data_IF_974153993426
#
_entry.id   IF_974153993426
#
_cell.length_a   1.000
_cell.length_b   1.000
_cell.length_c   1.000
_cell.angle_alpha   90.00
_cell.angle_beta   90.00
_cell.angle_gamma   90.00
#
_symmetry.space_group_name_H-M   'P 1'
#
loop_
_entity.id
_entity.type
_entity.pdbx_description
1 polymer ?
#
# COMPACT_ATOMS: atom_id res chain seq x y z
N UNK A 1 -11.66 5.09 -2.87
CA UNK A 1 -12.01 3.88 -2.96
C UNK A 1 -11.70 3.67 -4.41
N UNK A 2 -13.02 3.99 -5.64
CA UNK A 2 -13.06 3.07 -6.61
C UNK A 2 -11.67 3.16 -7.45
N UNK A 3 -11.02 4.46 -7.77
CA UNK A 3 -9.93 4.52 -8.60
C UNK A 3 -8.60 3.91 -7.60
N UNK A 4 -8.09 4.23 -6.44
CA UNK A 4 -7.04 3.97 -5.50
C UNK A 4 -6.78 2.60 -5.41
N UNK A 5 -7.82 1.46 -4.83
CA UNK A 5 -8.38 0.01 -4.53
C UNK A 5 -8.69 -0.54 -5.52
N UNK A 6 -10.28 -0.50 -6.16
CA UNK A 6 -10.49 -1.30 -7.46
C UNK A 6 -10.11 -0.55 -8.77
N UNK A 7 -9.51 0.32 -8.93
CA UNK A 7 -8.76 0.56 -10.15
C UNK A 7 -7.70 0.34 -10.15
N UNK A 8 -6.66 -0.15 -9.29
CA UNK A 8 -4.98 -0.79 -8.80
C UNK A 8 -5.57 -2.26 -9.47
N UNK A 9 -6.39 -2.78 -8.28
CA UNK A 9 -7.27 -3.97 -8.80
C UNK A 9 -7.16 -4.82 -9.68
N UNK A 10 -8.26 -4.26 -10.62
CA UNK A 10 -8.56 -4.01 -12.04
C UNK A 10 -7.66 -4.11 -12.87
N UNK A 11 -6.68 -3.50 -12.69
CA UNK A 11 -4.96 -3.02 -13.58
C UNK A 11 -4.41 -4.86 -13.07
N UNK A 12 -4.20 -4.92 -11.71
CA UNK A 12 -3.50 -6.16 -11.28
C UNK A 12 -4.14 -7.84 -12.15
N UNK A 13 -5.57 -7.31 -11.77
CA UNK A 13 -6.39 -8.85 -12.46
C UNK A 13 -5.84 -8.91 -13.81
N UNK A 14 -6.28 -7.69 -14.92
CA UNK A 14 -6.14 -8.07 -16.40
C UNK A 14 -4.48 -8.55 -16.78
N UNK A 15 -3.49 -7.60 -16.03
CA UNK A 15 -2.10 -7.21 -16.06
C UNK A 15 -1.07 -8.21 -15.86
N UNK A 16 -1.11 -8.91 -14.03
CA UNK A 16 -0.30 -9.88 -13.87
C UNK A 16 -0.44 -10.96 -14.65
N UNK A 17 -1.33 -11.87 -14.66
CA UNK A 17 -1.29 -12.90 -15.86
C UNK A 17 -0.65 -13.23 -17.11
N UNK A 18 -0.17 -11.59 -17.52
CA UNK A 18 1.24 -10.98 -18.36
C UNK A 18 1.80 -11.11 -18.27
N UNK A 19 2.36 -10.87 -16.83
CA UNK A 19 3.86 -10.79 -16.52
C UNK A 19 4.94 -11.77 -16.87
N UNK A 20 5.96 -11.14 -17.54
CA UNK A 20 7.03 -12.49 -17.92
C UNK A 20 7.90 -13.15 -16.73
N UNK A 21 8.52 -13.98 -17.18
CA UNK A 21 9.69 -14.12 -15.46
C UNK A 21 10.49 -13.06 -15.43
N UNK A 22 11.02 -13.05 -14.31
CA UNK A 22 11.68 -11.64 -13.67
C UNK A 22 11.31 -10.89 -14.09
N UNK A 23 9.69 -10.02 -14.26
CA UNK A 23 9.15 -8.95 -14.35
C UNK A 23 9.12 -8.66 -12.60
N UNK A 24 8.98 -7.27 -12.84
CA UNK A 24 8.80 -6.33 -11.49
C UNK A 24 7.40 -5.74 -11.16
N UNK A 25 6.72 -5.45 -10.36
CA UNK A 25 5.56 -4.75 -10.42
C UNK A 25 5.36 -3.83 -9.13
N UNK A 26 5.29 -2.73 -9.26
CA UNK A 26 5.35 -1.77 -7.94
C UNK A 26 3.64 -0.97 -8.33
N UNK A 27 3.38 -1.19 -6.92
CA UNK A 27 2.13 -0.76 -6.51
C UNK A 27 2.60 0.45 -5.74
N UNK A 28 2.46 2.13 -6.28
CA UNK A 28 2.35 2.88 -5.63
C UNK A 28 1.33 3.32 -4.55
N UNK A 29 1.73 2.87 -2.84
CA UNK A 29 1.11 3.04 -1.84
C UNK A 29 1.26 4.45 -1.01
N UNK A 30 1.05 4.87 0.13
CA UNK A 30 1.26 5.87 0.60
C UNK A 30 1.78 5.37 1.97
N UNK A 31 2.54 6.13 3.17
CA UNK A 31 2.98 6.13 4.73
C UNK A 31 1.64 6.83 5.15
N UNK A 32 0.85 7.12 4.81
CA UNK A 32 -0.50 7.24 5.34
C UNK A 32 -1.10 5.56 5.53
N UNK A 33 -0.91 4.54 4.69
CA UNK A 33 -1.60 3.62 4.90
C UNK A 33 -1.19 2.75 6.19
N UNK A 34 0.05 3.32 6.82
CA UNK A 34 0.38 3.04 7.94
C UNK A 34 0.06 3.64 9.72
N UNK A 35 -0.77 5.10 9.14
CA UNK A 35 -1.68 6.00 10.14
C UNK A 35 -3.01 5.41 9.77
N UNK A 36 -3.81 4.55 8.86
CA UNK A 36 -4.65 4.45 8.91
C UNK A 36 -4.84 3.20 9.58
N UNK A 37 -3.37 2.32 9.35
CA UNK A 37 -4.07 0.91 9.74
C UNK A 37 -3.42 0.85 11.68
N UNK A 38 -2.76 2.03 12.38
CA UNK A 38 -2.59 2.37 13.68
C UNK A 38 -3.65 3.05 14.08
N UNK A 39 -4.81 3.66 13.04
CA UNK A 39 -5.74 4.23 13.94
C UNK A 39 -7.51 3.21 13.63
N UNK A 40 -7.18 1.96 13.03
CA UNK A 40 -7.98 1.47 13.14
C UNK A 40 -8.11 0.28 14.51
N UNK A 41 -9.40 0.09 14.79
CA UNK A 41 -9.43 -1.35 16.23
C UNK A 41 -8.73 -2.15 15.71
N UNK A 42 -8.22 -3.02 17.08
CA UNK A 42 -7.71 -4.10 17.34
C UNK A 42 -7.78 -5.39 16.33
N UNK A 43 -9.57 -5.28 15.60
CA UNK A 43 -10.08 -6.39 15.05
C UNK A 43 -9.93 -5.93 13.43
N UNK A 44 -9.94 -4.94 13.48
CA UNK A 44 -9.40 -4.50 11.73
C UNK A 44 -7.94 -5.00 11.64
N UNK A 45 -7.17 -4.23 12.53
CA UNK A 45 -5.88 -4.49 12.80
C UNK A 45 -5.00 -5.71 12.18
N UNK A 46 -6.33 -6.82 13.09
CA UNK A 46 -5.67 -7.92 12.96
C UNK A 46 -5.65 -8.68 11.69
N UNK A 47 -7.14 -8.31 11.09
CA UNK A 47 -7.13 -8.48 9.27
C UNK A 47 -6.61 -7.94 8.63
N UNK A 48 -6.21 -6.63 8.70
CA UNK A 48 -5.20 -6.48 7.36
C UNK A 48 -3.80 -6.80 7.65
N UNK A 49 -3.48 -7.32 8.78
CA UNK A 49 -1.95 -7.79 9.07
C UNK A 49 -1.81 -9.24 9.17
N UNK A 50 -3.32 -9.70 8.26
CA UNK A 50 -3.36 -11.71 8.44
C UNK A 50 -2.75 -11.40 7.29
N UNK A 51 -1.83 -12.69 7.34
CA UNK A 51 -0.85 -13.39 6.57
C UNK A 51 -1.34 -14.03 5.43
N UNK A 52 -2.44 -14.29 5.63
CA UNK A 52 -3.39 -15.40 5.30
C UNK A 52 -4.87 -14.58 4.50
N UNK A 53 -4.94 -13.43 4.67
CA UNK A 53 -5.87 -12.72 4.38
C UNK A 53 -6.34 -12.97 2.41
N UNK A 54 -7.55 -13.44 2.05
CA UNK A 54 -7.67 -13.35 0.76
C UNK A 54 -8.00 -11.86 -0.07
N UNK A 55 -8.45 -12.27 -0.83
CA UNK A 55 -8.55 -10.88 -1.92
C UNK A 55 -9.74 -10.52 -1.93
N UNK A 56 -10.46 -11.49 -1.97
CA UNK A 56 -12.26 -11.59 -1.78
C UNK A 56 -12.47 -10.48 -0.15
N UNK A 57 -11.92 -11.13 0.69
CA UNK A 57 -12.11 -10.69 2.15
C UNK A 57 -11.73 -9.73 2.51
N UNK A 58 -10.34 -9.01 1.50
CA UNK A 58 -9.80 -7.43 1.45
C UNK A 58 -10.73 -6.62 0.95
N UNK A 59 -11.55 -7.13 -0.36
CA UNK A 59 -12.29 -6.55 -1.05
C UNK A 59 -14.00 -6.22 -0.35
N UNK A 60 -14.11 -7.18 0.97
CA UNK A 60 -15.47 -7.06 1.58
C UNK A 60 -15.01 -5.95 2.51
N UNK A 61 -13.68 -5.95 3.28
CA UNK A 61 -13.24 -4.89 3.91
C UNK A 61 -13.66 -3.51 3.35
N UNK A 62 -12.87 -3.23 2.06
CA UNK A 62 -12.77 -1.84 1.33
C UNK A 62 -14.12 -1.76 1.10
N UNK A 63 -15.41 -2.34 0.53
CA UNK A 63 -16.36 -2.20 0.59
C UNK A 63 -17.68 -1.34 1.36
N UNK A 64 -17.07 -2.71 2.31
CA UNK A 64 -17.48 -2.24 4.04
C UNK A 64 -17.06 -0.61 4.75
N UNK A 65 -15.68 -0.16 4.36
CA UNK A 65 -15.75 1.18 4.87
C UNK A 65 -16.72 1.94 4.22
N UNK A 66 -16.52 1.41 2.34
CA UNK A 66 -17.07 2.88 1.93
C UNK A 66 -19.05 2.65 2.36
N UNK A 67 -19.71 1.32 2.85
CA UNK A 67 -21.00 1.45 3.11
C UNK A 67 -20.66 2.25 4.62
N UNK A 68 -20.21 1.57 5.62
CA UNK A 68 -19.92 2.64 7.22
C UNK A 68 -20.01 3.99 7.12
N UNK A 69 -19.16 4.33 5.81
CA UNK A 69 -18.79 5.81 6.25
C UNK A 69 -20.31 6.93 5.55
N UNK A 70 -20.99 5.90 4.43
CA UNK A 70 -22.67 6.37 3.77
C UNK A 70 -23.36 6.65 5.08
N UNK A 71 -23.41 5.36 5.89
CA UNK A 71 -23.96 5.04 7.46
C UNK A 71 -23.82 6.64 8.12
N UNK A 72 -22.60 6.92 8.58
CA UNK A 72 -22.30 7.98 9.73
C UNK A 72 -21.70 7.12 10.51
N UNK A 73 -21.24 5.57 10.67
CA UNK A 73 -20.74 4.53 11.68
C UNK A 73 -19.96 4.34 11.46
N UNK A 74 -18.87 4.80 10.58
CA UNK A 74 -16.86 4.01 10.73
C UNK A 74 -16.33 4.14 11.98
N UNK A 75 -16.45 4.99 12.80
CA UNK A 75 -15.43 4.83 13.83
C UNK A 75 -16.14 4.07 14.48
N UNK A 76 -17.88 4.25 15.07
CA UNK A 76 -18.10 2.59 15.56
C UNK A 76 -17.65 1.51 15.05
N UNK A 77 -17.78 1.60 13.96
CA UNK A 77 -17.24 0.11 13.10
C UNK A 77 -15.51 -0.24 13.35
N UNK A 78 -14.85 0.64 14.28
CA UNK A 78 -13.42 1.12 14.11
C UNK A 78 -12.42 1.35 12.87
N UNK A 79 -13.03 1.77 12.21
CA UNK A 79 -12.44 2.87 11.20
C UNK A 79 -11.60 3.78 11.50
N UNK A 80 -11.06 4.42 10.87
CA UNK A 80 -9.72 5.45 11.39
C UNK A 80 -10.79 6.76 11.62
N UNK A 81 -10.29 7.86 12.56
CA UNK A 81 -10.79 9.34 12.66
C UNK A 81 -9.88 10.00 11.94
N UNK A 82 -9.71 9.90 10.89
CA UNK A 82 -8.68 10.81 10.26
C UNK A 82 -9.20 11.77 9.23
N UNK A 83 -8.61 13.43 9.12
CA UNK A 83 -9.28 13.89 7.98
C UNK A 83 -8.91 13.55 6.58
N UNK A 84 -8.04 12.44 6.36
CA UNK A 84 -7.82 12.01 5.08
C UNK A 84 -8.04 10.87 5.06
N UNK A 85 -9.17 10.48 5.73
CA UNK A 85 -9.67 9.17 5.84
C UNK A 85 -9.95 8.28 4.46
N UNK A 86 -10.41 8.77 3.49
CA UNK A 86 -11.46 7.45 2.38
C UNK A 86 -9.62 7.87 1.86
N UNK A 87 -8.51 8.47 1.45
CA UNK A 87 -7.26 8.30 0.76
C UNK A 87 -6.38 7.20 1.59
N UNK A 88 -5.91 7.37 3.26
CA UNK A 88 -5.66 6.51 3.94
C UNK A 88 -5.75 4.77 4.13
N UNK A 89 -6.93 5.11 4.09
CA UNK A 89 -8.17 3.64 3.98
C UNK A 89 -7.40 2.75 2.66
N UNK A 90 -7.56 3.86 1.68
CA UNK A 90 -7.58 3.18 0.14
C UNK A 90 -5.84 2.68 -0.27
N UNK A 91 -4.89 3.45 0.09
CA UNK A 91 -3.73 2.90 0.15
C UNK A 91 -3.31 1.86 1.17
N UNK A 92 -4.27 1.96 2.48
CA UNK A 92 -4.07 0.26 2.99
C UNK A 92 -4.76 -0.94 2.17
N UNK A 93 -5.54 -0.25 1.77
CA UNK A 93 -5.90 -1.66 0.53
C UNK A 93 -4.49 -1.72 -0.59
N UNK A 94 -4.18 -0.75 -0.78
CA UNK A 94 -2.99 -1.22 -2.11
C UNK A 94 -1.87 -1.74 -1.56
N UNK A 95 -1.50 -1.85 -0.25
CA UNK A 95 -0.30 -2.05 1.01
C UNK A 95 -0.66 -3.83 1.00
N UNK A 96 -2.59 -3.73 1.45
CA UNK A 96 -2.91 -5.25 1.45
C UNK A 96 -2.81 -6.11 0.27
N UNK A 97 -2.99 -5.63 -0.73
CA UNK A 97 -3.68 -5.93 -2.36
C UNK A 97 -2.25 -6.29 -2.34
N UNK A 98 -0.88 -5.88 -2.38
CA UNK A 98 0.40 -6.13 -2.83
C UNK A 98 0.73 -7.04 -2.08
N UNK A 99 0.78 -7.82 -0.58
CA UNK A 99 0.86 -8.43 0.23
C UNK A 99 0.36 -9.58 -0.14
N UNK A 100 -1.08 -9.47 -0.94
CA UNK A 100 -1.96 -11.01 -1.60
C UNK A 100 -1.26 -11.37 -2.69
N UNK A 101 -1.22 -10.60 -3.49
CA UNK A 101 -0.34 -10.64 -4.80
C UNK A 101 1.05 -11.44 -4.93
N UNK A 102 1.69 -10.56 -4.24
CA UNK A 102 3.01 -11.51 -3.80
C UNK A 102 3.29 -12.93 -3.31
N UNK A 103 2.30 -13.43 -2.54
CA UNK A 103 1.65 -14.72 -1.96
C UNK A 103 1.59 -15.31 -3.56
N UNK A 104 0.70 -14.84 -3.91
CA UNK A 104 -0.17 -15.41 -4.62
C UNK A 104 0.68 -15.78 -5.98
N UNK A 105 1.78 -14.58 -6.07
CA UNK A 105 3.11 -15.33 -7.41
C UNK A 105 3.96 -16.19 -6.82
N UNK A 106 4.16 -16.02 -5.55
CA UNK A 106 5.05 -17.36 -4.71
C UNK A 106 4.36 -18.35 -5.12
N UNK A 107 3.29 -18.77 -4.88
CA UNK A 107 2.33 -19.65 -4.44
C UNK A 107 2.63 -20.75 -6.24
N UNK A 108 2.26 -19.48 -6.98
CA UNK A 108 1.57 -19.99 -7.82
C UNK A 108 2.67 -19.55 -9.46
N UNK A 109 3.78 -18.81 -9.17
CA UNK A 109 4.48 -18.88 -10.46
C UNK A 109 6.01 -18.14 -9.99
N UNK A 110 6.23 -19.32 -9.27
CA UNK A 110 7.32 -19.22 -7.87
C UNK A 110 8.41 -19.35 -8.50
N UNK A 111 8.99 -20.15 -10.18
CA UNK A 111 10.25 -20.48 -11.12
C UNK A 111 10.34 -18.86 -11.80
N UNK A 112 9.39 -18.26 -12.09
CA UNK A 112 9.68 -16.89 -12.56
C UNK A 112 10.05 -15.98 -12.22
N UNK A 113 10.19 -16.14 -10.78
CA UNK A 113 11.25 -14.90 -10.29
C UNK A 113 10.47 -13.40 -10.25
N UNK A 114 9.06 -13.00 -10.37
CA UNK A 114 8.18 -11.84 -10.36
C UNK A 114 8.67 -11.61 -9.06
N UNK A 115 8.86 -10.07 -9.05
CA UNK A 115 8.83 -9.45 -7.61
C UNK A 115 7.66 -8.10 -7.59
N UNK A 116 6.52 -8.53 -6.22
CA UNK A 116 5.84 -7.27 -6.57
C UNK A 116 6.53 -6.55 -5.37
N UNK A 117 6.10 -5.79 -4.75
CA UNK A 117 5.71 -4.82 -3.91
C UNK A 117 5.06 -3.76 -3.86
N UNK A 118 4.82 -3.13 -2.55
CA UNK A 118 4.24 -1.53 -2.93
C UNK A 118 5.30 -0.95 -1.90
N UNK A 119 5.16 0.50 -2.43
CA UNK A 119 5.85 1.55 -1.94
C UNK A 119 5.50 2.91 -1.50
N UNK A 120 5.99 3.88 -1.08
CA UNK A 120 5.75 4.99 -0.57
C UNK A 120 7.25 6.21 -1.18
N UNK A 121 6.23 6.79 -2.01
CA UNK A 121 7.56 7.70 -2.77
C UNK A 121 7.58 9.12 -1.78
N UNK A 122 7.43 9.40 -0.87
CA UNK A 122 7.27 10.36 0.04
C UNK A 122 6.38 11.26 -0.02
N UNK A 123 6.60 12.67 0.44
CA UNK A 123 5.96 13.73 0.11
C UNK A 123 6.41 14.62 -0.77
N UNK A 124 5.45 14.22 -1.59
CA UNK A 124 6.20 14.95 -3.66
C UNK A 124 5.52 16.16 -4.11
N UNK A 125 5.99 17.37 -4.12
CA UNK A 125 6.08 18.29 -5.10
C UNK A 125 5.14 17.98 -6.24
N UNK A 126 3.42 17.65 -6.63
CA UNK A 126 2.74 17.12 -7.42
C UNK A 126 1.42 18.52 -6.73
N UNK A 127 0.83 18.24 -8.10
CA UNK A 127 -0.87 18.88 -7.70
C UNK A 127 -1.46 18.24 -6.78
N UNK A 128 -1.10 16.70 -6.10
CA UNK A 128 -1.83 16.26 -5.33
C UNK A 128 -0.83 16.33 -3.96
N UNK A 129 0.56 16.60 -3.79
CA UNK A 129 0.95 16.96 -2.59
C UNK A 129 1.71 18.23 -2.17
N UNK A 130 1.29 19.35 -3.37
CA UNK A 130 1.13 20.70 -3.27
C UNK A 130 2.61 21.43 -2.85
N UNK A 131 3.00 22.91 -3.31
CA UNK A 131 4.19 23.00 -3.54
C UNK A 131 4.91 22.85 -2.48
N UNK A 132 4.73 23.15 -0.87
CA UNK A 132 5.52 22.74 0.00
C UNK A 132 5.87 21.89 0.56
N UNK A 133 5.56 20.49 -0.50
CA UNK A 133 5.99 19.19 -0.47
C UNK A 133 7.27 18.72 -0.39
N UNK A 134 8.26 18.24 0.51
CA UNK A 134 9.36 18.05 0.76
C UNK A 134 10.25 17.69 -0.05
N UNK A 135 9.67 16.82 -1.54
CA UNK A 135 10.61 15.87 -2.21
C UNK A 135 10.04 16.65 -3.57
N UNK A 136 11.25 16.58 -4.94
CA UNK A 136 10.32 17.09 -5.72
C UNK A 136 10.14 15.60 -6.80
N UNK A 137 9.24 15.86 -8.01
CA UNK A 137 8.99 14.39 -8.67
C UNK A 137 10.48 13.54 -9.16
N UNK A 138 10.95 14.15 -9.13
CA UNK A 138 12.41 13.01 -9.42
C UNK A 138 12.87 12.66 -8.21
N UNK A 139 12.77 13.09 -7.21
CA UNK A 139 13.35 12.55 -5.75
C UNK A 139 12.31 11.10 -5.07
N UNK A 140 11.11 11.60 -5.43
CA UNK A 140 9.87 10.96 -5.27
C UNK A 140 9.57 9.66 -6.14
N UNK A 141 10.15 9.88 -6.99
CA UNK A 141 10.53 8.39 -8.28
C UNK A 141 11.70 7.15 -7.58
N UNK A 142 12.26 7.59 -7.10
CA UNK A 142 13.48 6.96 -6.41
C UNK A 142 13.15 6.03 -6.50
N UNK A 143 12.54 5.19 -5.17
CA UNK A 143 11.87 4.06 -4.33
C UNK A 143 10.99 3.04 -5.55
N UNK A 144 10.33 3.76 -6.00
CA UNK A 144 9.57 3.41 -7.39
C UNK A 144 10.53 2.27 -8.48
N UNK A 145 10.90 3.19 -8.88
CA UNK A 145 12.14 2.74 -10.08
C UNK A 145 13.17 1.88 -9.46
N UNK A 146 13.65 2.33 -7.87
CA UNK A 146 14.44 1.37 -7.53
C UNK A 146 13.89 0.11 -7.50
N UNK A 147 12.51 -0.10 -7.56
CA UNK A 147 11.41 -1.46 -7.35
C UNK A 147 11.38 -2.35 -8.84
N UNK A 148 11.12 -1.04 -9.54
CA UNK A 148 10.75 -1.66 -10.96
C UNK A 148 12.56 -2.54 -11.83
N UNK A 149 13.53 -1.88 -11.09
CA UNK A 149 14.71 -2.40 -11.95
C UNK A 149 15.49 -3.01 -11.01
N UNK A 150 14.69 -3.70 -9.99
CA UNK A 150 15.73 -5.22 -9.21
C UNK A 150 16.39 -5.88 -9.91
N UNK A 151 17.94 -6.40 -9.62
CA UNK A 151 18.10 -7.42 -10.56
C UNK A 151 17.74 -8.67 -10.48
N UNK A 152 17.93 -9.70 -11.74
CA UNK A 152 16.89 -10.60 -12.08
C UNK A 152 17.39 -11.85 -10.68
N UNK A 153 18.69 -11.86 -10.21
CA UNK A 153 19.06 -12.95 -9.71
C UNK A 153 18.77 -12.25 -7.65
N UNK A 154 18.21 -11.65 -8.04
CA UNK A 154 17.65 -10.86 -5.72
C UNK A 154 16.37 -11.65 -6.09
N UNK A 155 16.01 -12.43 -5.07
CA UNK A 155 14.73 -13.08 -4.31
C UNK A 155 13.93 -11.86 -3.74
N UNK A 156 14.53 -10.44 -3.31
CA UNK A 156 13.90 -9.58 -1.95
C UNK A 156 14.26 -8.43 -2.84
N UNK A 157 13.64 -7.61 -2.49
CA UNK A 157 12.02 -7.73 -1.53
C UNK A 157 11.04 -8.01 -2.13
N UNK A 158 10.07 -8.91 -2.04
CA UNK A 158 8.56 -9.24 -2.31
C UNK A 158 7.64 -9.68 -1.26
N UNK A 159 6.73 -8.50 -1.52
CA UNK A 159 5.35 -8.88 -1.03
C UNK A 159 5.33 -7.68 0.20
N UNK A 160 6.95 -6.52 -0.20
CA UNK A 160 6.83 -5.74 0.95
C UNK A 160 6.46 -4.43 0.62
N UNK A 161 6.51 -3.47 1.83
CA UNK A 161 6.31 -2.01 1.24
C UNK A 161 8.08 -1.34 1.77
N UNK A 162 7.99 -0.64 0.97
CA UNK A 162 9.24 0.53 0.92
C UNK A 162 8.96 1.67 0.74
N UNK A 163 9.80 2.26 1.75
CA UNK A 163 10.16 3.30 1.35
C UNK A 163 11.64 3.62 1.69
N UNK A 164 11.92 5.63 0.73
CA UNK A 164 13.51 5.42 1.04
C UNK A 164 14.27 4.19 0.66
N UNK A 165 13.86 3.37 -0.38
CA UNK A 165 14.69 2.09 -0.69
C UNK A 165 14.85 1.12 0.54
N UNK A 166 14.28 1.47 1.86
CA UNK A 166 14.40 0.67 2.53
C UNK A 166 13.16 0.04 2.98
N UNK A 167 12.70 -1.54 3.32
CA UNK A 167 11.61 -2.25 3.64
C UNK A 167 11.24 -1.55 4.74
N UNK A 168 9.98 -1.37 5.32
CA UNK A 168 9.15 -1.48 6.49
C UNK A 168 8.21 -3.02 7.13
N UNK A 169 8.16 -2.96 8.36
CA UNK A 169 7.44 -3.79 8.81
C UNK A 169 6.32 -3.59 8.80
N UNK A 170 5.52 -4.16 8.31
CA UNK A 170 4.05 -3.68 8.20
C UNK A 170 3.12 -4.00 9.60
N UNK A 171 2.73 -2.86 10.09
CA UNK A 171 2.23 -2.62 11.14
C UNK A 171 1.78 -1.45 11.99
N UNK A 172 1.27 -1.68 13.35
CA UNK A 172 0.46 -0.33 13.87
C UNK A 172 2.21 0.43 14.61
N UNK A 173 2.92 -0.21 15.00
CA UNK A 173 4.09 0.60 16.00
C UNK A 173 5.32 0.21 14.61
N UNK A 174 5.23 0.29 13.44
CA UNK A 174 6.14 0.46 12.85
C UNK A 174 6.84 2.12 12.45
N UNK A 175 7.94 1.92 12.90
CA UNK A 175 9.01 3.12 12.88
C UNK A 175 8.89 3.69 11.06
N UNK A 176 8.51 5.31 11.06
CA UNK A 176 8.43 5.87 10.28
C UNK A 176 9.52 7.07 9.71
N UNK A 177 10.15 6.86 8.40
CA UNK A 177 10.86 7.84 8.22
C UNK A 177 11.05 9.82 9.00
N UNK A 178 12.14 9.98 9.67
CA UNK A 178 12.05 11.59 10.36
C UNK A 178 10.82 12.39 9.65
N UNK A 179 10.94 12.34 8.15
CA UNK A 179 10.32 13.55 7.12
C UNK A 179 8.97 13.42 7.41
N UNK A 180 8.38 12.28 8.04
CA UNK A 180 6.96 11.91 8.27
C UNK A 180 6.02 12.99 9.30
N UNK A 181 6.62 13.05 10.12
CA UNK A 181 6.87 13.72 11.79
C UNK A 181 6.83 15.27 11.00
N UNK A 182 6.96 15.19 10.03
CA UNK A 182 6.91 16.88 9.24
C UNK A 182 5.64 17.20 8.69
N UNK A 183 5.17 16.34 8.10
CA UNK A 183 3.68 16.10 7.13
C UNK A 183 2.68 16.96 8.21
N UNK A 184 2.08 17.99 8.08
CA UNK A 184 1.01 18.18 8.87
C UNK A 184 -0.48 17.05 8.58
N UNK A 185 -0.18 16.44 7.64
CA UNK A 185 -1.52 15.57 7.38
C UNK A 185 -0.92 13.83 8.23
N UNK A 186 0.42 13.66 8.89
CA UNK A 186 0.74 12.64 9.61
C UNK A 186 0.52 12.54 10.97
N UNK A 187 0.73 14.00 11.43
CA UNK A 187 0.84 14.56 12.66
C UNK A 187 -0.83 15.22 13.10
#
# INVERSE_FOLDING_TARGET
MKTNFFGTRAVCTELLPLMKAQGRVVNVSSIMSFAALKSCSPELQQKFMNETITEEELVGLMNKFVEDTKKGVQQKEGWPDVNVLPYAVSKMGVTVLSRIHARNLSEQRRGDKILLNACCPGWVRTDMGGPTAIKSPEEGAETPVYLALLPSDVERPHGDILMEKKVRRWGPLSQLPSWAHSDPVII
#
